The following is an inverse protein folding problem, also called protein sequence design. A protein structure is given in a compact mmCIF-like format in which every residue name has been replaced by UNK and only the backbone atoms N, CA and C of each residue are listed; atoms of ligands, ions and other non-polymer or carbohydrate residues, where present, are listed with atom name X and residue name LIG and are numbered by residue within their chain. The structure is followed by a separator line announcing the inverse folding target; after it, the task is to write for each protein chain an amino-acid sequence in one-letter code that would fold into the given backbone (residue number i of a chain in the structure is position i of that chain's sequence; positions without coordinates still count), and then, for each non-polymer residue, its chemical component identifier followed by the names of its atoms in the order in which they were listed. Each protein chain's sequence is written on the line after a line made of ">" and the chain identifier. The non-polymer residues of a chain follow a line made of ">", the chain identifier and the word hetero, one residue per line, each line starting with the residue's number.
data_IF_892522493698
#
_entry.id   IF_892522493698
#
_cell.length_a   1.000
_cell.length_b   1.000
_cell.length_c   1.000
_cell.angle_alpha   90.00
_cell.angle_beta   90.00
_cell.angle_gamma   90.00
#
_symmetry.space_group_name_H-M   'P 1'
#
loop_
_entity.id
_entity.type
_entity.pdbx_description
1 polymer ?
#
# COMPACT_ATOMS: atom_id res chain seq x y z
N UNK A 1 17.17 -21.48 0.63
CA UNK A 1 15.79 -20.01 0.45
C UNK A 1 15.88 -19.70 2.38
N UNK A 2 15.75 -20.35 3.06
CA UNK A 2 15.47 -19.24 4.44
C UNK A 2 16.63 -18.35 4.61
N UNK A 3 17.41 -18.05 4.17
CA UNK A 3 18.53 -17.03 4.56
C UNK A 3 18.41 -16.00 3.80
N UNK A 4 17.32 -15.99 2.53
CA UNK A 4 17.52 -14.77 1.90
C UNK A 4 15.72 -14.13 2.45
N UNK A 5 14.99 -14.71 2.80
CA UNK A 5 13.65 -14.56 3.26
C UNK A 5 14.18 -13.83 4.78
N UNK A 6 15.08 -13.94 5.42
CA UNK A 6 15.28 -13.90 6.74
C UNK A 6 15.73 -12.59 6.75
N UNK A 7 16.98 -12.34 5.74
CA UNK A 7 17.28 -10.56 5.28
C UNK A 7 16.35 -9.95 4.99
N UNK A 8 15.04 -9.94 4.10
CA UNK A 8 14.17 -9.28 3.86
C UNK A 8 13.07 -8.87 4.51
N UNK A 9 12.80 -10.27 5.88
CA UNK A 9 11.80 -9.78 7.20
C UNK A 9 12.78 -8.89 7.98
N UNK A 10 14.23 -8.63 8.22
CA UNK A 10 15.11 -7.43 9.13
C UNK A 10 15.12 -6.67 8.28
N UNK A 11 15.01 -6.09 7.13
CA UNK A 11 14.93 -4.98 6.12
C UNK A 11 13.46 -4.08 6.46
N UNK A 12 12.08 -4.80 6.24
CA UNK A 12 11.17 -5.14 6.71
C UNK A 12 11.10 -4.60 7.94
N UNK A 13 11.45 -5.28 8.76
CA UNK A 13 11.47 -4.58 10.47
C UNK A 13 11.73 -3.43 10.67
N UNK A 14 13.27 -3.01 10.75
CA UNK A 14 13.59 -2.23 10.49
C UNK A 14 13.33 -0.37 9.43
N UNK A 15 12.42 -0.96 8.40
CA UNK A 15 12.10 -0.08 7.96
C UNK A 15 10.14 0.82 8.56
N UNK A 16 9.67 -0.66 9.03
CA UNK A 16 8.32 -0.54 9.89
C UNK A 16 8.69 0.05 11.09
N UNK A 17 10.00 0.16 11.29
CA UNK A 17 10.09 1.49 13.00
C UNK A 17 10.23 2.97 12.24
N UNK A 18 9.64 3.02 11.44
CA UNK A 18 9.60 4.59 10.83
C UNK A 18 10.67 5.21 11.71
N UNK A 19 11.77 5.30 11.32
CA UNK A 19 13.05 5.92 11.83
C UNK A 19 13.65 5.67 13.15
N UNK A 20 12.34 4.59 14.16
CA UNK A 20 13.06 4.35 15.38
C UNK A 20 14.04 3.12 15.33
N UNK A 21 14.98 3.71 15.65
CA UNK A 21 16.16 2.00 16.20
C UNK A 21 15.93 1.07 16.36
N UNK A 22 16.53 -0.05 15.78
CA UNK A 22 16.32 -1.03 16.38
C UNK A 22 17.68 -1.75 16.60
N UNK A 23 17.48 -2.77 18.10
CA UNK A 23 18.75 -3.59 18.06
C UNK A 23 18.52 -5.26 17.57
N UNK A 24 19.53 -6.16 17.23
CA UNK A 24 19.69 -7.00 16.50
C UNK A 24 18.80 -8.20 17.76
N UNK A 25 19.25 -7.86 18.72
CA UNK A 25 18.64 -8.94 19.84
C UNK A 25 16.67 -8.45 19.89
N UNK A 26 16.28 -7.25 19.41
CA UNK A 26 14.43 -7.40 19.12
C UNK A 26 14.02 -7.87 18.08
N UNK A 27 15.05 -7.32 16.93
CA UNK A 27 14.96 -7.67 15.61
C UNK A 27 14.62 -9.39 15.55
N UNK A 28 15.89 -10.24 16.29
CA UNK A 28 15.89 -11.68 16.28
C UNK A 28 14.51 -12.03 17.35
N UNK A 29 14.63 -11.46 18.22
CA UNK A 29 12.85 -11.93 19.02
C UNK A 29 11.92 -11.61 18.05
N UNK A 30 12.02 -10.63 17.33
CA UNK A 30 10.12 -10.25 16.44
C UNK A 30 10.42 -11.50 15.34
N UNK A 31 11.20 -11.74 14.79
CA UNK A 31 11.56 -12.75 13.71
C UNK A 31 11.78 -13.80 13.70
N UNK A 32 12.31 -14.45 15.18
CA UNK A 32 12.09 -15.74 15.90
C UNK A 32 12.92 -16.28 15.06
N UNK A 33 14.60 -15.80 14.83
CA UNK A 33 16.09 -16.32 13.90
C UNK A 33 16.38 -16.16 15.29
N UNK A 34 17.96 -16.77 15.68
CA UNK A 34 19.27 -16.80 16.26
C UNK A 34 19.57 -15.32 16.08
N UNK A 35 20.24 -15.01 17.33
CA UNK A 35 20.88 -13.19 17.54
C UNK A 35 22.15 -13.49 16.64
N UNK A 36 23.21 -14.63 17.31
CA UNK A 36 24.17 -14.55 15.90
C UNK A 36 24.00 -14.23 14.54
N UNK A 37 22.92 -15.07 14.18
CA UNK A 37 22.50 -14.56 12.68
C UNK A 37 21.95 -13.75 12.64
N UNK A 38 20.88 -13.13 12.99
CA UNK A 38 20.39 -11.47 12.97
C UNK A 38 21.67 -10.63 12.90
N UNK A 39 22.47 -11.11 13.60
CA UNK A 39 23.67 -10.10 14.00
C UNK A 39 24.65 -9.75 12.98
N UNK A 40 24.73 -11.08 12.41
CA UNK A 40 25.47 -11.15 11.00
C UNK A 40 25.16 -10.64 10.08
N UNK A 41 23.53 -10.98 9.60
CA UNK A 41 22.72 -10.47 8.66
C UNK A 41 23.29 -8.77 8.78
N UNK A 42 22.67 -8.07 9.58
CA UNK A 42 22.88 -6.65 9.84
C UNK A 42 23.59 -6.02 9.70
N UNK A 43 24.88 -6.69 10.10
CA UNK A 43 26.30 -6.42 9.85
C UNK A 43 26.81 -6.31 8.51
N UNK A 44 26.23 -7.14 7.44
CA UNK A 44 26.47 -7.18 6.04
C UNK A 44 25.49 -6.16 5.15
N UNK A 45 23.75 -6.13 5.90
CA UNK A 45 23.64 -4.89 5.34
C UNK A 45 23.87 -3.79 5.72
N UNK A 46 24.69 -3.46 6.92
CA UNK A 46 25.20 -1.95 7.17
C UNK A 46 26.53 -1.73 6.51
N UNK A 47 26.93 -2.99 6.19
CA UNK A 47 28.62 -3.12 5.15
C UNK A 47 28.27 -2.54 3.44
N UNK A 48 26.75 -2.62 3.12
CA UNK A 48 25.89 -2.77 2.04
C UNK A 48 25.28 -1.32 2.29
N UNK A 49 24.94 -0.30 3.10
CA UNK A 49 24.48 0.53 3.41
C UNK A 49 23.21 0.92 3.17
N UNK A 50 22.21 -0.17 3.23
CA UNK A 50 21.01 -1.07 3.65
C UNK A 50 20.45 -0.11 4.87
N UNK A 51 21.41 -0.14 5.73
CA UNK A 51 21.02 0.10 7.10
C UNK A 51 21.89 0.56 7.81
N UNK A 52 21.78 1.86 8.83
CA UNK A 52 22.91 2.33 9.22
C UNK A 52 23.19 2.26 11.01
N UNK A 53 23.95 2.01 11.43
CA UNK A 53 24.56 1.79 13.00
C UNK A 53 24.29 3.15 13.48
N UNK A 54 23.66 3.34 14.63
CA UNK A 54 23.72 4.52 15.66
C UNK A 54 24.30 4.06 16.71
N UNK A 55 24.34 3.11 17.32
CA UNK A 55 25.13 2.81 18.31
C UNK A 55 24.95 1.04 18.61
N UNK A 56 25.99 0.39 19.49
CA UNK A 56 25.88 -0.73 19.74
C UNK A 56 24.44 -0.82 20.72
N UNK A 57 23.83 0.26 21.46
CA UNK A 57 23.22 0.25 22.70
C UNK A 57 21.38 0.41 21.77
N UNK A 58 21.61 1.80 21.13
CA UNK A 58 20.97 1.76 20.19
C UNK A 58 20.35 1.16 19.20
N UNK A 59 21.17 0.21 18.65
CA UNK A 59 20.73 -0.37 17.52
C UNK A 59 20.76 0.53 15.85
N UNK A 60 20.05 0.20 14.91
CA UNK A 60 20.48 0.17 13.37
C UNK A 60 19.04 0.73 12.92
N UNK A 61 18.96 1.63 11.89
CA UNK A 61 18.27 2.73 11.25
C UNK A 61 17.80 2.20 10.15
N UNK A 62 16.93 2.76 8.69
CA UNK A 62 17.66 2.63 7.34
C UNK A 62 18.58 3.60 7.44
N UNK A 63 19.06 2.54 6.46
CA UNK A 63 20.53 3.45 5.27
C UNK A 63 20.53 4.22 3.90
N UNK A 64 21.53 4.93 3.64
CA UNK A 64 21.00 5.72 2.59
C UNK A 64 20.81 4.78 1.34
N UNK A 65 21.20 3.60 0.65
CA UNK A 65 20.87 2.98 -0.36
C UNK A 65 19.16 2.78 -0.75
N UNK A 66 18.44 2.53 0.51
CA UNK A 66 17.28 2.56 -0.23
C UNK A 66 16.47 3.90 -0.52
N UNK A 67 16.70 4.89 0.29
CA UNK A 67 16.30 6.05 -0.50
C UNK A 67 16.82 6.43 -1.93
N UNK A 68 18.42 6.42 -2.10
CA UNK A 68 19.09 6.64 -3.00
C UNK A 68 18.47 5.74 -4.77
N UNK A 69 17.96 4.49 -4.19
CA UNK A 69 17.42 3.40 -5.25
C UNK A 69 16.11 3.82 -5.58
N UNK A 70 14.99 4.49 -4.62
CA UNK A 70 13.68 5.08 -4.63
C UNK A 70 13.75 6.12 -5.07
N UNK A 71 14.41 6.98 -5.49
CA UNK A 71 14.61 8.23 -6.29
C UNK A 71 14.78 8.39 -7.61
N UNK A 72 15.35 6.46 -7.82
CA UNK A 72 15.38 5.95 -9.43
C UNK A 72 13.53 6.10 -9.63
N UNK A 73 13.64 6.67 -11.43
CA UNK A 73 12.19 6.42 -12.28
C UNK A 73 11.59 5.23 -12.44
N UNK A 74 10.21 4.97 -11.60
CA UNK A 74 9.67 3.07 -12.14
C UNK A 74 8.10 4.28 -11.80
N UNK A 75 7.20 3.30 -12.63
CA UNK A 75 5.69 3.46 -12.48
C UNK A 75 5.39 3.92 -10.98
N UNK A 76 5.83 3.01 -10.16
CA UNK A 76 5.48 2.57 -8.51
C UNK A 76 5.97 4.25 -8.09
N UNK A 77 7.35 4.49 -8.42
CA UNK A 77 7.89 6.15 -7.46
C UNK A 77 7.38 7.07 -8.04
N UNK A 78 6.74 7.35 -9.39
CA UNK A 78 5.82 8.10 -9.91
C UNK A 78 4.36 8.46 -9.85
N UNK A 79 4.01 7.27 -9.52
CA UNK A 79 2.65 7.42 -8.76
C UNK A 79 2.72 7.60 -7.49
N UNK A 80 3.80 6.91 -6.26
CA UNK A 80 3.92 7.88 -5.27
C UNK A 80 4.71 9.15 -5.05
N UNK A 81 5.21 9.83 -5.83
CA UNK A 81 5.38 11.25 -5.73
C UNK A 81 3.84 11.97 -5.97
N UNK A 82 3.42 11.61 -7.69
CA UNK A 82 2.18 12.18 -7.58
C UNK A 82 0.90 12.60 -6.77
N UNK A 83 0.88 11.47 -6.27
CA UNK A 83 0.12 11.04 -5.09
C UNK A 83 0.20 11.49 -3.72
N UNK A 84 1.51 12.20 -2.91
CA UNK A 84 1.82 12.47 -1.91
C UNK A 84 1.10 14.38 -1.74
N UNK A 85 0.91 14.58 -2.85
CA UNK A 85 0.14 16.39 -2.15
C UNK A 85 -1.20 16.37 -2.22
N UNK A 86 -1.84 15.33 -2.50
CA UNK A 86 -3.23 15.10 -2.93
C UNK A 86 -3.65 14.37 -1.70
N UNK A 87 -2.77 12.89 -1.31
CA UNK A 87 -3.69 12.47 -0.25
C UNK A 87 -3.03 13.27 0.63
N UNK A 88 -2.15 13.75 1.01
CA UNK A 88 -1.89 14.62 2.17
C UNK A 88 -2.78 15.80 2.20
N UNK A 89 -3.51 15.87 1.48
CA UNK A 89 -4.36 17.17 1.46
C UNK A 89 -6.21 16.43 2.25
N UNK A 90 -6.24 15.64 1.34
CA UNK A 90 -7.49 14.57 1.00
C UNK A 90 -7.13 14.10 2.87
N UNK A 91 -6.55 13.61 3.45
CA UNK A 91 -6.48 12.94 4.67
C UNK A 91 -6.15 14.22 5.92
N UNK A 92 -5.81 15.24 5.48
CA UNK A 92 -6.24 16.55 6.68
C UNK A 92 -7.25 16.58 6.24
N UNK A 93 -8.20 16.80 5.87
CA UNK A 93 -9.41 17.90 5.62
C UNK A 93 -10.50 16.37 6.05
N UNK A 94 -10.05 15.20 6.29
CA UNK A 94 -11.02 14.32 6.61
C UNK A 94 -10.61 13.66 7.95
N UNK A 95 -9.48 14.62 8.20
CA UNK A 95 -8.76 14.04 9.73
C UNK A 95 -8.72 12.21 9.59
N UNK A 96 -8.43 12.04 8.43
CA UNK A 96 -8.66 10.31 8.27
C UNK A 96 -7.01 9.78 7.81
N UNK A 97 -7.00 8.40 7.62
CA UNK A 97 -5.72 7.93 7.47
C UNK A 97 -5.73 7.21 5.72
N UNK A 98 -4.95 7.64 5.22
CA UNK A 98 -5.18 7.61 3.55
C UNK A 98 -4.38 6.86 2.82
N UNK A 99 -4.32 5.96 1.75
CA UNK A 99 -3.71 5.05 1.16
C UNK A 99 -3.65 4.99 -0.06
N UNK A 100 -2.51 4.85 -0.76
CA UNK A 100 -2.54 4.45 -2.41
C UNK A 100 -1.59 3.06 -2.73
N UNK A 101 -2.75 2.53 -3.20
CA UNK A 101 -2.18 1.33 -2.93
C UNK A 101 -1.89 0.75 -4.96
N UNK A 102 -1.18 -0.21 -4.82
CA UNK A 102 -1.18 -1.17 -6.49
C UNK A 102 -1.58 -2.51 -6.09
N UNK A 103 -1.63 -3.15 -6.75
CA UNK A 103 -1.84 -4.92 -6.73
C UNK A 103 -0.92 -5.53 -8.26
N UNK A 104 -0.05 -6.64 -7.52
CA UNK A 104 0.77 -7.30 -8.25
C UNK A 104 0.90 -8.27 -7.82
N UNK A 105 1.10 -9.40 -8.91
CA UNK A 105 0.72 -10.49 -8.59
C UNK A 105 -0.04 -11.36 -7.61
N UNK A 106 -0.96 -10.91 -7.60
CA UNK A 106 -2.53 -10.94 -6.66
C UNK A 106 -1.69 -10.63 -5.39
N UNK A 107 -1.11 -9.66 -4.95
CA UNK A 107 -0.69 -9.54 -3.59
C UNK A 107 -1.10 -7.29 -3.90
N UNK A 108 -1.47 -6.84 -2.50
CA UNK A 108 -1.82 -5.40 -2.26
C UNK A 108 -0.38 -4.83 -1.87
N UNK A 109 0.33 -3.17 -2.70
CA UNK A 109 1.49 -2.66 -2.06
C UNK A 109 1.17 -1.25 -1.37
N UNK A 110 1.20 -1.02 -0.11
CA UNK A 110 0.80 0.66 -0.22
C UNK A 110 2.25 1.32 -0.76
N UNK A 111 1.88 2.04 -1.41
CA UNK A 111 2.75 2.85 -2.42
C UNK A 111 3.17 4.59 -1.30
N UNK A 112 2.30 4.97 -1.04
CA UNK A 112 2.04 5.88 -0.13
C UNK A 112 1.11 5.80 1.05
N UNK A 113 1.20 6.54 2.15
CA UNK A 113 0.12 6.87 3.14
C UNK A 113 0.49 7.91 3.65
N UNK A 114 -0.62 9.13 4.20
CA UNK A 114 -0.87 9.79 5.17
C UNK A 114 -1.65 9.75 6.15
N UNK A 115 -1.69 10.04 7.56
CA UNK A 115 -2.27 10.01 8.20
C UNK A 115 -2.92 11.66 8.70
N UNK A 116 -3.94 12.13 8.20
CA UNK A 116 -4.44 13.54 9.13
C UNK A 116 -5.04 13.02 10.57
N UNK A 117 -4.61 12.41 11.50
CA UNK A 117 -4.91 12.03 12.75
C UNK A 117 -3.28 11.33 13.38
N UNK A 118 -2.91 11.96 14.18
CA UNK A 118 -1.32 11.63 14.84
C UNK A 118 -1.84 10.92 15.60
N UNK A 119 -2.99 10.14 16.11
CA UNK A 119 -3.09 9.04 16.98
C UNK A 119 -3.42 8.27 16.03
N UNK A 120 -3.37 8.03 14.74
CA UNK A 120 -4.05 6.74 13.68
C UNK A 120 -2.47 6.49 13.29
N UNK A 121 -1.69 5.41 13.34
CA UNK A 121 -0.62 4.95 13.07
C UNK A 121 -0.87 3.54 12.21
N UNK A 122 -0.43 3.74 10.91
CA UNK A 122 -0.83 2.78 9.81
C UNK A 122 0.20 1.53 10.37
N UNK A 123 -0.57 0.23 10.15
CA UNK A 123 0.36 -1.07 10.06
C UNK A 123 1.21 -0.84 9.17
N UNK A 124 2.63 -1.05 9.88
CA UNK A 124 3.63 -0.95 8.25
C UNK A 124 4.16 -2.13 8.31
N UNK A 125 3.25 -2.62 6.81
CA UNK A 125 3.65 -3.76 6.05
C UNK A 125 3.76 -3.15 4.68
N UNK A 126 4.56 -3.91 3.93
CA UNK A 126 5.23 -3.29 2.19
C UNK A 126 3.80 -4.04 1.93
N UNK A 127 3.55 -5.63 1.82
CA UNK A 127 2.86 -6.22 0.88
C UNK A 127 1.23 -6.83 2.16
N UNK A 128 0.20 -6.69 1.00
CA UNK A 128 -1.26 -7.13 2.18
C UNK A 128 -1.87 -8.34 1.14
N UNK A 129 -2.49 -8.96 2.00
CA UNK A 129 -3.59 -9.50 1.53
C UNK A 129 -5.36 -9.54 1.75
N UNK A 130 -5.38 -8.59 2.13
CA UNK A 130 -6.68 -8.31 2.22
C UNK A 130 -7.94 -7.70 1.59
N UNK A 131 -7.40 -8.33 0.34
CA UNK A 131 -8.66 -7.55 -0.86
C UNK A 131 -10.07 -7.88 -0.63
N UNK A 132 -10.83 -8.23 0.13
CA UNK A 132 -12.57 -8.51 0.71
C UNK A 132 -12.54 -7.65 1.73
N UNK A 133 -11.26 -6.92 2.47
CA UNK A 133 -11.64 -6.31 3.51
C UNK A 133 -11.76 -4.69 3.35
N UNK A 134 -10.60 -4.30 2.27
CA UNK A 134 -10.10 -3.08 2.05
C UNK A 134 -10.59 -2.74 1.02
N UNK A 135 -11.47 -1.08 0.76
CA UNK A 135 -11.36 -0.47 -0.72
C UNK A 135 -10.48 -0.85 -1.81
N UNK A 136 -9.47 -0.50 -1.71
CA UNK A 136 -8.11 -0.95 -2.61
C UNK A 136 -8.00 -1.92 -2.85
N UNK A 137 -8.44 -2.70 -2.01
CA UNK A 137 -8.25 -4.56 -2.35
C UNK A 137 -9.21 -4.60 -3.29
N UNK A 138 -10.74 -4.19 -2.98
CA UNK A 138 -11.82 -3.99 -4.16
C UNK A 138 -11.85 -3.58 -5.14
N UNK A 139 -11.47 -2.22 -4.99
CA UNK A 139 -11.19 -1.89 -6.26
C UNK A 139 -10.08 -2.77 -7.34
N UNK A 140 -8.35 -2.79 -7.06
CA UNK A 140 -7.69 -3.80 -7.49
C UNK A 140 -8.06 -4.73 -8.04
N UNK A 141 -8.53 -5.28 -7.20
CA UNK A 141 -9.45 -6.76 -7.97
C UNK A 141 -9.93 -6.80 -8.85
N UNK A 142 -11.06 -5.83 -8.92
CA UNK A 142 -11.58 -5.44 -10.17
C UNK A 142 -10.95 -5.24 -11.45
N UNK A 143 -9.69 -4.83 -10.96
CA UNK A 143 -8.52 -4.62 -12.09
C UNK A 143 -7.45 -6.27 -12.77
N UNK A 144 -8.41 -6.64 -11.86
CA UNK A 144 -6.93 -8.32 -11.90
C UNK A 144 -6.94 -8.36 -12.93
N UNK A 145 -6.10 -9.29 -13.68
CA UNK A 145 -6.55 -10.24 -14.55
C UNK A 145 -7.16 -11.05 -13.69
N UNK A 146 -7.43 -12.27 -14.64
CA UNK A 146 -8.08 -13.22 -14.15
C UNK A 146 -7.79 -14.44 -13.19
N UNK A 147 -6.44 -14.85 -13.89
CA UNK A 147 -5.52 -15.76 -13.24
C UNK A 147 -5.34 -15.40 -11.70
N UNK A 148 -4.92 -13.70 -11.45
CA UNK A 148 -5.06 -13.25 -10.06
C UNK A 148 -6.35 -13.41 -8.90
N UNK A 149 -7.10 -13.40 -9.54
CA UNK A 149 -8.56 -13.31 -9.33
C UNK A 149 -8.61 -14.89 -8.71
N UNK A 150 -8.38 -15.85 -9.50
CA UNK A 150 -8.77 -17.00 -9.12
C UNK A 150 -7.54 -17.52 -8.22
N UNK A 151 -6.34 -17.25 -8.29
CA UNK A 151 -5.35 -17.08 -6.85
C UNK A 151 -5.99 -16.52 -5.90
N UNK A 152 -6.56 -15.46 -5.60
CA UNK A 152 -6.86 -15.01 -4.47
C UNK A 152 -8.42 -15.61 -4.09
N UNK A 153 -8.96 -16.22 -4.79
CA UNK A 153 -10.14 -17.52 -3.99
C UNK A 153 -9.59 -18.43 -4.22
N UNK A 154 -8.51 -19.24 -4.83
CA UNK A 154 -7.83 -19.94 -3.98
C UNK A 154 -7.21 -20.30 -2.75
N UNK A 155 -6.87 -18.82 -2.05
CA UNK A 155 -6.87 -18.83 -1.00
C UNK A 155 -6.89 -18.42 -0.31
N UNK A 156 -8.45 -17.57 -0.22
CA UNK A 156 -9.58 -16.83 0.49
C UNK A 156 -11.02 -17.40 1.13
N UNK A 157 -11.27 -18.08 -0.42
CA UNK A 157 -12.05 -18.53 -1.05
C UNK A 157 -13.20 -17.22 -1.71
N UNK A 158 -14.24 -17.50 -1.71
CA UNK A 158 -15.09 -16.23 -2.12
C UNK A 158 -15.77 -15.56 -0.69
N UNK A 159 -15.51 -13.98 -1.12
CA UNK A 159 -15.68 -13.16 0.08
C UNK A 159 -16.72 -13.50 0.94
N UNK A 160 -18.07 -14.06 0.99
CA UNK A 160 -19.06 -14.72 1.73
C UNK A 160 -19.58 -13.15 2.33
N UNK A 161 -20.06 -13.36 3.69
CA UNK A 161 -20.49 -11.99 4.29
C UNK A 161 -19.43 -10.86 4.23
N UNK A 162 -18.40 -10.23 4.07
CA UNK A 162 -17.75 -9.37 3.24
C UNK A 162 -18.33 -8.83 2.35
N UNK A 163 -18.68 -9.22 1.30
CA UNK A 163 -19.62 -8.89 0.06
C UNK A 163 -20.91 -9.23 0.34
N UNK A 164 -21.80 -8.45 -0.47
CA UNK A 164 -23.64 -8.83 -0.54
C UNK A 164 -23.70 -9.52 -1.92
N UNK A 165 -24.13 -10.82 -2.19
CA UNK A 165 -24.96 -11.08 -3.30
C UNK A 165 -23.57 -11.21 -3.70
N UNK A 166 -22.64 -12.20 -2.94
CA UNK A 166 -21.55 -13.24 -3.81
C UNK A 166 -22.12 -14.87 -3.16
N UNK A 167 -22.52 -15.31 -3.76
CA UNK A 167 -23.24 -16.98 -3.99
C UNK A 167 -22.29 -17.76 -4.95
N UNK A 168 -20.93 -17.59 -5.70
CA UNK A 168 -20.43 -18.11 -6.70
C UNK A 168 -19.42 -17.19 -7.32
N UNK A 169 -18.12 -17.59 -7.95
CA UNK A 169 -17.54 -17.37 -8.56
C UNK A 169 -18.27 -16.44 -9.73
N UNK A 170 -18.91 -16.77 -10.62
CA UNK A 170 -19.86 -16.05 -11.52
C UNK A 170 -20.84 -14.49 -10.65
N UNK A 171 -20.53 -14.71 -9.93
CA UNK A 171 -21.48 -13.47 -9.10
C UNK A 171 -20.68 -12.30 -8.60
N UNK A 172 -19.53 -13.39 -8.48
CA UNK A 172 -18.42 -12.61 -8.14
C UNK A 172 -17.72 -12.09 -9.21
N UNK A 173 -17.35 -12.02 -9.64
CA UNK A 173 -16.73 -11.58 -11.61
C UNK A 173 -17.34 -10.56 -11.81
N UNK A 174 -19.29 -10.99 -11.56
CA UNK A 174 -20.36 -9.91 -12.59
C UNK A 174 -19.51 -8.74 -11.09
N UNK A 175 -19.62 -8.93 -9.92
CA UNK A 175 -19.31 -7.51 -8.92
C UNK A 175 -18.14 -6.71 -9.01
N UNK A 176 -17.14 -7.64 -9.38
CA UNK A 176 -15.75 -6.93 -9.58
C UNK A 176 -15.88 -6.27 -11.22
N UNK A 177 -17.00 -6.50 -12.27
CA UNK A 177 -17.24 -5.83 -13.29
C UNK A 177 -17.69 -4.88 -13.31
N UNK A 178 -18.74 -4.53 -12.06
CA UNK A 178 -19.57 -3.24 -12.38
C UNK A 178 -18.52 -2.33 -11.00
N UNK A 179 -17.70 -2.82 -10.03
CA UNK A 179 -16.64 -2.04 -9.22
C UNK A 179 -16.12 -1.76 -10.50
N UNK A 180 -15.54 -2.22 -11.29
CA UNK A 180 -14.41 -1.43 -12.25
C UNK A 180 -15.23 -0.46 -13.19
N UNK A 181 -16.40 -0.84 -13.28
CA UNK A 181 -17.20 0.72 -13.99
C UNK A 181 -17.43 1.78 -13.39
N UNK A 182 -17.84 1.39 -11.74
CA UNK A 182 -18.47 1.90 -11.25
C UNK A 182 -16.55 3.14 -10.43
N UNK A 183 -15.66 2.82 -10.50
CA UNK A 183 -14.36 2.56 -10.10
C UNK A 183 -14.12 4.20 -8.77
N UNK A 184 -15.53 3.47 -8.42
CA UNK A 184 -15.58 3.81 -6.66
C UNK A 184 -15.74 2.60 -5.68
N UNK A 185 -15.74 2.49 -4.65
CA UNK A 185 -16.77 2.16 -3.92
C UNK A 185 -17.06 2.44 -2.17
N UNK A 186 -18.07 2.32 -1.85
CA UNK A 186 -18.67 3.19 -0.54
C UNK A 186 -19.16 2.18 0.28
N UNK A 187 -18.84 1.65 1.20
CA UNK A 187 -19.79 0.97 2.02
C UNK A 187 -19.54 1.23 3.97
N UNK A 188 -20.19 0.82 4.82
CA UNK A 188 -19.75 0.66 5.97
C UNK A 188 -19.49 -1.06 6.53
N UNK A 189 -18.33 -0.37 7.55
CA UNK A 189 -17.58 -1.94 7.92
C UNK A 189 -17.58 -1.26 9.74
N UNK A 190 -18.42 -2.22 10.13
CA UNK A 190 -18.05 -1.67 11.74
C UNK A 190 -18.79 -0.67 12.07
N UNK A 191 -18.12 0.26 13.01
CA UNK A 191 -18.51 1.78 13.13
C UNK A 191 -17.38 2.38 11.94
N UNK A 192 -17.74 2.33 11.21
CA UNK A 192 -17.11 3.18 10.30
C UNK A 192 -17.44 2.87 8.97
N UNK A 193 -17.13 3.87 7.87
CA UNK A 193 -17.72 4.06 6.48
C UNK A 193 -16.18 3.90 5.60
N UNK A 194 -15.89 2.92 4.68
CA UNK A 194 -15.09 2.63 4.00
C UNK A 194 -15.35 3.58 2.80
N UNK A 195 -14.48 3.94 2.15
CA UNK A 195 -14.45 5.06 0.94
C UNK A 195 -13.12 4.49 0.00
N UNK A 196 -13.14 4.50 -1.47
CA UNK A 196 -12.03 4.42 -2.24
C UNK A 196 -12.65 4.82 -3.72
N UNK A 197 -11.44 5.05 -4.39
CA UNK A 197 -11.50 5.35 -5.43
C UNK A 197 -10.40 4.89 -6.56
N UNK A 198 -10.52 4.05 -7.92
CA UNK A 198 -9.00 4.01 -8.85
C UNK A 198 -8.54 5.03 -9.44
N UNK A 199 -7.67 5.14 -9.48
CA UNK A 199 -7.27 5.70 -10.15
C UNK A 199 -5.95 5.49 -11.14
N UNK A 200 -6.34 5.98 -12.52
CA UNK A 200 -5.89 5.06 -13.96
C UNK A 200 -4.86 6.50 -14.08
N UNK A 201 -3.96 6.29 -14.94
CA UNK A 201 -3.19 6.84 -15.89
C UNK A 201 -2.58 5.76 -17.16
N UNK A 202 -2.51 6.56 -18.38
CA UNK A 202 -1.78 5.81 -19.54
C UNK A 202 -0.31 5.48 -19.02
N UNK A 203 -0.26 4.12 -19.59
CA UNK A 203 1.38 3.95 -19.26
C UNK A 203 1.39 3.49 -17.65
N UNK A 204 0.63 3.26 -16.79
CA UNK A 204 0.82 3.36 -15.48
C UNK A 204 -0.53 2.08 -14.96
N UNK A 205 0.51 0.96 -13.77
CA UNK A 205 -0.52 -0.11 -13.64
C UNK A 205 -1.70 0.88 -12.56
N UNK A 206 -3.01 0.24 -13.07
CA UNK A 206 -4.56 0.68 -11.99
C UNK A 206 -3.95 0.76 -10.58
N UNK A 207 -4.21 1.76 -10.01
CA UNK A 207 -3.80 1.98 -8.50
C UNK A 207 -5.29 2.45 -8.20
N UNK A 208 -5.18 2.34 -6.33
CA UNK A 208 -6.64 2.57 -5.99
C UNK A 208 -6.46 3.44 -4.68
N UNK A 209 -6.52 4.61 -4.38
CA UNK A 209 -7.20 5.83 -2.78
C UNK A 209 -8.33 4.74 -2.10
N UNK A 210 -7.48 4.48 -0.72
CA UNK A 210 -8.56 4.58 0.20
C UNK A 210 -8.65 4.45 1.75
N UNK A 211 -9.75 5.04 2.10
CA UNK A 211 -10.06 4.86 3.83
C UNK A 211 -11.01 5.07 4.39
N UNK A 212 -11.26 5.45 5.83
CA UNK A 212 -12.14 5.47 6.43
C UNK A 212 -12.37 6.30 7.32
N UNK A 213 -13.91 6.86 7.34
CA UNK A 213 -14.53 7.97 7.82
C UNK A 213 -15.09 7.39 9.34
N UNK A 214 -16.11 8.15 9.90
CA UNK A 214 -16.85 7.96 10.91
C UNK A 214 -18.36 7.94 10.74
N UNK A 215 -18.88 8.47 10.13
CA UNK A 215 -20.34 8.59 9.58
C UNK A 215 -20.51 8.66 8.34
N UNK A 216 -21.95 8.12 7.81
CA UNK A 216 -22.08 8.22 6.53
C UNK A 216 -22.65 9.73 5.73
N UNK A 217 -22.01 10.56 6.59
CA UNK A 217 -22.62 12.22 6.20
C UNK A 217 -20.90 12.36 6.25
N UNK A 218 -19.93 12.19 6.85
CA UNK A 218 -18.21 12.22 6.41
C UNK A 218 -18.29 11.36 5.11
N UNK A 219 -19.24 10.56 4.65
CA UNK A 219 -18.74 9.64 3.53
C UNK A 219 -18.70 10.40 2.04
N UNK A 220 -20.03 10.88 2.59
CA UNK A 220 -20.70 11.54 1.47
C UNK A 220 -20.27 12.97 1.20
N UNK A 221 -20.09 13.43 2.50
CA UNK A 221 -18.76 14.59 2.16
C UNK A 221 -17.13 14.48 1.50
N UNK A 222 -16.90 13.49 1.95
CA UNK A 222 -15.58 12.90 1.48
C UNK A 222 -15.36 12.56 0.07
N UNK A 223 -16.73 12.11 -0.71
CA UNK A 223 -16.79 11.53 -2.04
C UNK A 223 -16.13 12.44 -3.10
N UNK A 224 -16.72 13.97 -3.03
CA UNK A 224 -16.07 14.93 -3.53
C UNK A 224 -14.89 15.01 -3.47
N UNK A 225 -14.15 15.35 -2.43
CA UNK A 225 -12.65 15.58 -1.77
C UNK A 225 -11.72 14.49 -2.44
N UNK A 226 -12.50 13.17 -2.34
CA UNK A 226 -11.70 12.14 -2.90
C UNK A 226 -11.29 12.14 -4.78
N UNK A 227 -12.52 12.75 -5.75
CA UNK A 227 -12.77 12.55 -6.91
C UNK A 227 -11.75 13.48 -7.28
N UNK A 228 -11.49 14.68 -6.43
CA UNK A 228 -10.52 15.97 -6.95
C UNK A 228 -9.11 15.68 -6.46
N UNK A 229 -9.05 14.76 -5.60
CA UNK A 229 -7.40 14.36 -5.49
C UNK A 229 -7.25 13.09 -6.54
N UNK A 230 -8.37 11.90 -7.01
CA UNK A 230 -8.20 11.17 -8.18
C UNK A 230 -7.67 12.03 -9.61
N UNK A 231 -8.11 13.02 -9.73
CA UNK A 231 -8.26 13.78 -10.83
C UNK A 231 -6.83 14.29 -10.63
N UNK A 232 -6.41 15.17 -9.51
CA UNK A 232 -5.13 15.85 -9.56
C UNK A 232 -4.13 14.77 -9.69
N UNK A 233 -4.40 13.15 -9.24
CA UNK A 233 -3.08 12.53 -9.41
C UNK A 233 -2.93 11.65 -10.87
N UNK A 234 -4.32 11.39 -11.50
CA UNK A 234 -4.19 11.22 -13.12
C UNK A 234 -3.49 12.35 -14.10
N UNK A 235 -3.72 13.64 -13.81
CA UNK A 235 -3.38 14.91 -14.27
C UNK A 235 -2.13 14.69 -14.53
N UNK A 236 -1.33 14.73 -13.21
CA UNK A 236 0.21 14.65 -12.70
C UNK A 236 1.01 13.56 -13.42
N UNK A 237 0.29 12.32 -13.63
CA UNK A 237 0.75 11.56 -14.04
C UNK A 237 0.39 11.05 -15.40
N UNK A 238 -0.39 12.00 -16.43
CA UNK A 238 -0.11 12.05 -18.05
C UNK A 238 1.01 13.25 -18.33
N UNK A 239 0.97 14.60 -17.38
CA UNK A 239 1.86 15.38 -17.28
C UNK A 239 3.75 14.80 -17.75
N UNK A 240 3.56 13.70 -16.43
CA UNK A 240 5.33 12.70 -16.57
C UNK A 240 4.79 11.52 -17.61
N UNK A 241 3.96 11.25 -18.84
CA UNK A 241 3.95 10.44 -19.78
C UNK A 241 4.16 11.17 -21.18
N UNK A 242 3.65 12.63 -21.48
CA UNK A 242 3.85 13.24 -22.48
C UNK A 242 5.38 13.66 -22.36
N UNK A 243 6.41 14.38 -21.14
CA UNK A 243 7.44 14.50 -21.07
C UNK A 243 8.33 13.12 -21.77
N UNK A 244 7.96 11.94 -21.46
CA UNK A 244 8.80 10.94 -21.97
C UNK A 244 8.83 10.36 -23.71
N UNK A 245 7.80 10.89 -24.22
CA UNK A 245 7.30 10.89 -25.78
C UNK A 245 8.13 11.48 -26.65
N UNK A 246 8.68 12.85 -25.91
CA UNK A 246 9.23 13.91 -26.14
C UNK A 246 10.79 13.82 -26.49
N UNK A 247 11.25 12.80 -25.61
CA UNK A 247 12.67 12.74 -25.91
C UNK A 247 13.23 11.20 -26.44
N UNK A 248 12.35 10.47 -27.64
CA UNK A 248 12.84 9.48 -28.64
C UNK A 248 12.45 9.72 -29.94
#
# INVERSE_FOLDING_TARGET
>A
MKSLDKTLEILEHIFNKDGTPSTPGEVASSIKINAATCSRIMTELMEHGYIEKVSRRTGYVPGPVFYALGTRQSPYSQIAKAAEGPIRELAIKTSSMINISVMKDAHRYVLFFYSGDKEKKFPLRTRYFDHYETATGRLLLSRAPEQDIDFVISKLGLPKDAWNDIDCKETFLRELTKTAKAATVKYPQGDIWVLGSLVNAPGYPPAAIGFGVATKEKADEAETLLQNAVTSIEEKLSLNNDEKTTFY
#
